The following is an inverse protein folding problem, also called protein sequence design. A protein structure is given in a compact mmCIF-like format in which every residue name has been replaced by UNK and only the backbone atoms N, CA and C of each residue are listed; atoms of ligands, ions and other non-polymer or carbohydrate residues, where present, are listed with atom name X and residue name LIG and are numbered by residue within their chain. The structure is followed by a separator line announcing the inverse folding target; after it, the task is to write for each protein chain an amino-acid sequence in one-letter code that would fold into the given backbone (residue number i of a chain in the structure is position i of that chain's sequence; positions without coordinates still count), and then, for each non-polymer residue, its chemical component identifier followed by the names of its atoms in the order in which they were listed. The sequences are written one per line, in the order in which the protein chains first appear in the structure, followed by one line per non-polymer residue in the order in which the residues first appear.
data_IF_257902305268
#
_entry.id   IF_257902305268
#
_cell.length_a   1.000
_cell.length_b   1.000
_cell.length_c   1.000
_cell.angle_alpha   90.00
_cell.angle_beta   90.00
_cell.angle_gamma   90.00
#
_symmetry.space_group_name_H-M   'P 1'
#
loop_
_entity.id
_entity.type
_entity.pdbx_description
1 polymer ?
#
# COMPACT_ATOMS: atom_id res chain seq x y z
N UNK A 1 12.67 -44.69 16.31
CA UNK A 1 11.04 -43.80 16.20
C UNK A 1 11.05 -42.77 14.94
N UNK A 2 10.51 -43.36 14.33
CA UNK A 2 10.93 -42.57 13.18
C UNK A 2 9.17 -41.48 12.92
N UNK A 3 8.77 -40.49 13.16
CA UNK A 3 7.82 -39.30 13.20
C UNK A 3 7.28 -39.34 11.89
N UNK A 4 5.75 -39.98 11.98
CA UNK A 4 5.21 -39.84 10.66
C UNK A 4 4.87 -38.44 10.31
N UNK A 5 5.98 -37.84 9.37
CA UNK A 5 4.75 -36.41 9.38
C UNK A 5 3.26 -36.61 9.00
N UNK A 6 2.40 -35.66 9.27
CA UNK A 6 1.40 -35.84 9.28
C UNK A 6 0.73 -35.06 8.25
N UNK A 7 0.59 -35.54 6.92
CA UNK A 7 0.18 -35.27 5.70
C UNK A 7 -0.93 -34.15 5.62
N UNK A 8 -0.99 -32.95 6.28
CA UNK A 8 -2.07 -32.08 5.82
C UNK A 8 -2.96 -31.93 5.07
N UNK A 9 -3.74 -32.90 4.44
CA UNK A 9 -5.41 -32.34 3.88
C UNK A 9 -5.20 -31.47 2.96
N UNK A 10 -4.83 -30.84 1.77
CA UNK A 10 -5.21 -29.70 1.79
C UNK A 10 -6.86 -29.45 1.17
N UNK A 11 -7.39 -28.66 2.37
CA UNK A 11 -8.83 -27.94 2.22
C UNK A 11 -8.50 -27.40 1.27
N UNK A 12 -9.88 -27.62 -0.19
CA UNK A 12 -9.95 -26.57 -0.99
C UNK A 12 -11.34 -25.93 -0.84
N UNK A 13 -11.21 -24.44 -1.51
CA UNK A 13 -11.79 -23.33 -1.39
C UNK A 13 -13.61 -23.93 -1.06
N UNK A 14 -14.05 -24.96 -1.85
CA UNK A 14 -15.47 -25.33 -2.18
C UNK A 14 -15.46 -25.84 -0.78
N UNK A 15 -14.73 -26.70 0.05
CA UNK A 15 -15.16 -27.20 1.47
C UNK A 15 -15.27 -26.18 2.35
N UNK A 16 -15.27 -24.89 2.66
CA UNK A 16 -15.99 -23.95 3.03
C UNK A 16 -17.39 -23.70 2.92
N UNK A 17 -18.08 -23.50 3.89
CA UNK A 17 -19.55 -22.95 3.76
C UNK A 17 -19.58 -21.21 3.02
N UNK A 18 -20.88 -21.59 2.10
CA UNK A 18 -20.89 -20.06 1.37
C UNK A 18 -21.11 -19.17 2.13
N UNK A 19 -20.87 -17.47 1.66
CA UNK A 19 -20.39 -16.50 2.57
C UNK A 19 -18.85 -16.16 2.86
N UNK A 20 -18.90 -15.75 4.18
CA UNK A 20 -17.96 -14.95 4.76
C UNK A 20 -16.60 -16.03 4.69
N UNK A 21 -16.94 -17.18 5.58
CA UNK A 21 -15.85 -18.53 5.59
C UNK A 21 -15.35 -18.82 4.08
N UNK A 22 -16.29 -18.88 2.94
CA UNK A 22 -15.44 -19.22 1.91
C UNK A 22 -14.78 -17.74 1.18
N UNK A 23 -15.44 -17.10 1.54
CA UNK A 23 -14.58 -15.28 0.82
C UNK A 23 -13.53 -15.39 1.71
N UNK A 24 -13.43 -15.26 3.51
CA UNK A 24 -12.06 -15.51 3.96
C UNK A 24 -11.18 -17.04 3.07
N UNK A 25 -11.26 -17.93 3.13
CA UNK A 25 -10.42 -18.72 2.69
C UNK A 25 -9.99 -18.19 1.46
N UNK A 26 -10.85 -17.86 0.09
CA UNK A 26 -10.23 -17.22 -0.68
C UNK A 26 -9.10 -15.98 -0.68
N UNK A 27 -9.63 -15.21 0.16
CA UNK A 27 -9.03 -14.25 0.63
C UNK A 27 -7.42 -14.55 0.73
N UNK A 28 -7.40 -15.56 2.11
CA UNK A 28 -6.00 -16.36 2.46
C UNK A 28 -5.38 -16.99 1.44
N UNK A 29 -6.25 -17.79 0.21
CA UNK A 29 -5.21 -18.70 -0.34
C UNK A 29 -5.00 -17.60 -1.63
N UNK A 30 -5.28 -16.68 -1.63
CA UNK A 30 -5.29 -15.36 -3.23
C UNK A 30 -4.11 -14.81 -2.72
N UNK A 31 -2.86 -14.59 -3.75
CA UNK A 31 -2.09 -13.82 -3.31
C UNK A 31 -2.15 -11.81 -2.81
N UNK A 32 -3.21 -11.84 -3.83
CA UNK A 32 -3.79 -10.83 -3.84
C UNK A 32 -5.16 -10.40 -2.82
N UNK A 33 -5.38 -11.42 -2.18
CA UNK A 33 -6.65 -11.60 -1.25
C UNK A 33 -6.58 -11.07 0.17
N UNK A 34 -5.37 -10.54 0.48
CA UNK A 34 -5.62 -9.53 1.93
C UNK A 34 -5.77 -8.37 1.51
N UNK A 35 -7.33 -7.96 0.79
CA UNK A 35 -7.97 -6.78 0.83
C UNK A 35 -9.05 -6.77 1.88
N UNK A 36 -8.87 -5.27 2.82
CA UNK A 36 -9.59 -5.07 3.74
C UNK A 36 -10.48 -3.71 4.07
N UNK A 37 -11.87 -3.97 4.24
CA UNK A 37 -12.33 -2.57 4.07
C UNK A 37 -11.90 -2.07 5.51
N UNK A 38 -11.23 -0.38 5.34
CA UNK A 38 -10.48 0.51 5.58
C UNK A 38 -11.39 1.19 6.71
N UNK A 39 -13.12 1.26 6.47
CA UNK A 39 -13.83 2.41 7.17
C UNK A 39 -13.34 3.45 7.34
N UNK A 40 -12.90 4.30 6.74
CA UNK A 40 -12.30 5.55 6.75
C UNK A 40 -13.03 6.63 7.30
N UNK A 41 -14.38 6.70 6.86
CA UNK A 41 -15.77 7.66 7.71
C UNK A 41 -15.87 7.36 8.58
N UNK A 42 -16.14 5.58 8.72
CA UNK A 42 -16.52 5.15 10.30
C UNK A 42 -15.59 5.53 11.17
N UNK A 43 -14.16 5.44 11.12
CA UNK A 43 -12.72 5.80 12.26
C UNK A 43 -12.85 7.25 12.07
N UNK A 44 -13.21 8.20 11.13
CA UNK A 44 -13.03 9.55 11.30
C UNK A 44 -13.89 9.87 12.36
N UNK A 45 -15.03 9.56 12.44
CA UNK A 45 -16.55 9.63 13.28
C UNK A 45 -15.86 9.10 14.81
N UNK A 46 -15.52 7.92 14.66
CA UNK A 46 -15.18 7.98 16.43
C UNK A 46 -14.13 8.95 16.47
N UNK A 47 -12.88 8.87 15.53
CA UNK A 47 -12.23 10.31 16.62
C UNK A 47 -12.40 11.49 16.88
N UNK A 48 -13.46 11.92 16.17
CA UNK A 48 -14.42 13.38 16.13
C UNK A 48 -15.13 13.03 17.91
N UNK A 49 -15.73 11.83 17.76
CA UNK A 49 -16.32 11.47 18.92
C UNK A 49 -15.62 11.55 19.88
N UNK A 50 -14.34 11.07 20.11
CA UNK A 50 -13.66 11.17 21.25
C UNK A 50 -13.08 12.60 21.64
N UNK A 51 -12.36 13.57 20.45
CA UNK A 51 -12.34 14.58 20.68
C UNK A 51 -13.47 15.43 21.48
N UNK A 52 -14.65 15.25 20.75
CA UNK A 52 -16.07 15.85 21.53
C UNK A 52 -16.03 15.56 23.06
N UNK A 53 -16.08 14.17 22.97
CA UNK A 53 -16.06 13.97 24.23
C UNK A 53 -15.25 14.53 25.28
N UNK A 54 -13.47 14.68 25.11
CA UNK A 54 -12.42 15.48 25.51
C UNK A 54 -12.72 16.72 25.84
N UNK A 55 -13.65 17.60 25.11
CA UNK A 55 -13.79 18.53 25.29
C UNK A 55 -14.86 19.15 25.66
N UNK A 56 -16.07 18.53 26.45
CA UNK A 56 -16.78 18.07 27.03
C UNK A 56 -16.36 18.05 28.58
N UNK A 57 -15.17 17.06 28.58
CA UNK A 57 -14.61 16.86 30.40
C UNK A 57 -13.43 18.25 30.07
N UNK A 58 -12.93 18.26 29.57
CA UNK A 58 -11.98 19.45 29.76
C UNK A 58 -13.01 20.69 30.29
N UNK A 59 -14.11 21.26 29.58
CA UNK A 59 -14.97 22.07 30.24
C UNK A 59 -15.76 22.05 31.61
N UNK A 60 -16.13 20.23 32.23
CA UNK A 60 -16.18 20.28 33.47
C UNK A 60 -14.87 20.38 34.46
N UNK A 61 -13.52 19.97 33.68
CA UNK A 61 -12.43 20.10 34.60
C UNK A 61 -11.84 21.78 34.69
N UNK A 62 -12.05 22.39 34.13
CA UNK A 62 -12.30 23.84 34.29
C UNK A 62 -13.43 24.66 34.90
N UNK A 63 -14.70 24.14 35.08
CA UNK A 63 -15.55 24.38 35.94
C UNK A 63 -15.13 24.17 37.12
N UNK A 64 -14.39 22.82 37.97
CA UNK A 64 -13.79 22.82 38.77
C UNK A 64 -13.17 23.62 39.87
N UNK A 65 -11.85 23.85 38.54
CA UNK A 65 -11.24 24.42 38.37
C UNK A 65 -11.28 25.76 39.19
N UNK A 66 -12.48 26.54 38.30
CA UNK A 66 -12.98 27.87 39.06
C UNK A 66 -13.14 27.87 40.48
N UNK A 67 -14.22 26.48 40.97
CA UNK A 67 -14.89 26.33 42.09
C UNK A 67 -13.63 26.32 42.97
N UNK A 68 -12.57 25.67 42.59
CA UNK A 68 -11.80 25.82 43.82
C UNK A 68 -11.20 27.09 43.64
N UNK A 69 -10.81 27.47 42.37
CA UNK A 69 -10.34 29.15 42.79
C UNK A 69 -11.43 30.01 43.77
N UNK A 70 -12.54 29.46 43.63
CA UNK A 70 -13.28 30.59 44.59
C UNK A 70 -13.30 30.05 45.98
N UNK A 71 -13.19 28.75 45.88
CA UNK A 71 -13.35 28.13 47.47
C UNK A 71 -11.64 27.82 48.41
N UNK A 72 -10.88 27.69 47.61
CA UNK A 72 -9.72 27.67 48.01
C UNK A 72 -8.16 27.66 47.13
N UNK A 73 -7.88 28.51 46.39
CA UNK A 73 -6.79 28.97 45.75
C UNK A 73 -5.92 28.18 45.82
N UNK A 74 -5.41 27.50 46.87
CA UNK A 74 -4.32 26.63 46.96
C UNK A 74 -3.89 25.58 46.87
N UNK A 75 -4.94 25.04 46.48
CA UNK A 75 -5.00 23.67 45.93
C UNK A 75 -4.67 23.87 44.24
N UNK A 76 -5.27 24.73 43.68
CA UNK A 76 -4.84 24.74 42.40
C UNK A 76 -3.08 24.78 42.01
N UNK A 77 -2.33 25.59 42.82
CA UNK A 77 -0.96 25.95 43.10
C UNK A 77 -0.07 24.23 44.15
N UNK A 78 -1.14 23.11 44.70
CA UNK A 78 -0.35 22.55 45.26
C UNK A 78 0.20 21.55 44.44
N UNK A 79 1.13 20.82 44.51
CA UNK A 79 1.75 19.98 43.09
C UNK A 79 0.94 18.55 44.32
N UNK A 80 0.89 18.77 45.36
CA UNK A 80 0.29 17.24 45.98
C UNK A 80 -0.63 17.09 45.46
N UNK A 81 -1.43 15.43 45.03
CA UNK A 81 -2.91 15.31 45.09
C UNK A 81 -3.53 15.98 46.20
N UNK A 82 -4.33 16.83 46.23
CA UNK A 82 -4.86 17.13 47.30
C UNK A 82 -4.99 16.50 49.02
N UNK A 83 -3.93 16.25 49.64
CA UNK A 83 -4.17 15.73 50.99
C UNK A 83 -5.16 15.69 51.76
N UNK A 84 -5.85 14.39 51.49
CA UNK A 84 -7.41 14.36 52.36
C UNK A 84 -7.22 15.15 53.81
N UNK A 85 -7.94 16.19 53.89
CA UNK A 85 -7.99 16.99 55.21
C UNK A 85 -9.27 16.26 55.91
N UNK A 86 -9.44 15.32 56.70
CA UNK A 86 -10.40 14.34 56.91
C UNK A 86 -11.45 14.83 57.58
N UNK A 87 -11.87 16.33 57.70
CA UNK A 87 -12.31 17.50 58.36
C UNK A 87 -13.36 18.53 57.29
N UNK A 88 -14.08 17.51 56.73
CA UNK A 88 -15.32 18.57 56.01
C UNK A 88 -15.23 19.01 55.00
N UNK A 89 -16.40 19.07 53.55
CA UNK A 89 -16.62 19.58 52.73
C UNK A 89 -15.52 19.91 51.47
N UNK A 90 -14.27 19.53 51.74
CA UNK A 90 -12.97 19.15 50.67
C UNK A 90 -12.82 17.51 50.31
N UNK A 91 -13.22 16.81 50.84
CA UNK A 91 -12.95 15.37 50.54
C UNK A 91 -13.75 15.07 49.00
N UNK A 92 -14.82 15.62 49.17
CA UNK A 92 -15.94 15.09 48.44
C UNK A 92 -15.73 15.66 46.51
N UNK A 93 -15.23 16.78 46.85
CA UNK A 93 -14.73 17.69 45.86
C UNK A 93 -13.32 16.62 45.15
N UNK A 94 -12.71 17.09 46.03
CA UNK A 94 -11.48 16.13 45.35
C UNK A 94 -11.80 14.93 45.08
N UNK A 95 -12.91 13.87 45.42
CA UNK A 95 -12.85 12.43 44.72
C UNK A 95 -13.50 12.57 43.29
N UNK A 96 -14.49 13.31 43.51
CA UNK A 96 -15.13 14.12 41.80
C UNK A 96 -14.26 14.61 41.08
N UNK A 97 -12.69 15.35 41.62
CA UNK A 97 -12.00 15.29 40.66
C UNK A 97 -11.10 14.26 40.04
N UNK A 98 -10.66 13.66 40.96
CA UNK A 98 -10.42 12.37 40.75
C UNK A 98 -10.83 11.47 39.33
N UNK A 99 -12.42 11.34 39.74
CA UNK A 99 -13.09 10.41 38.81
C UNK A 99 -13.08 11.35 37.68
N UNK A 100 -13.40 12.32 37.64
CA UNK A 100 -13.00 13.28 36.34
C UNK A 100 -11.58 12.75 35.71
N UNK A 101 -10.38 13.22 36.40
CA UNK A 101 -9.29 12.82 35.63
C UNK A 101 -9.49 11.24 35.42
N UNK A 102 -9.90 10.45 35.94
CA UNK A 102 -9.84 8.76 35.63
C UNK A 102 -10.81 8.59 34.15
N UNK A 103 -11.63 9.23 33.84
CA UNK A 103 -12.34 9.96 32.73
C UNK A 103 -11.62 10.12 31.63
N UNK A 104 -11.08 11.01 31.56
CA UNK A 104 -10.37 11.74 30.83
C UNK A 104 -8.91 11.20 30.46
N UNK A 105 -8.47 10.45 31.37
CA UNK A 105 -7.31 9.73 30.93
C UNK A 105 -7.94 8.07 29.94
N UNK A 106 -8.77 7.76 30.12
CA UNK A 106 -9.15 7.03 29.69
C UNK A 106 -10.01 7.16 28.45
N UNK A 107 -10.55 8.45 28.42
CA UNK A 107 -11.10 8.82 26.79
C UNK A 107 -9.24 9.30 26.05
N UNK A 108 -8.62 10.03 26.61
CA UNK A 108 -7.79 10.64 26.14
C UNK A 108 -6.33 9.13 25.72
N UNK A 109 -6.41 8.26 26.12
CA UNK A 109 -5.72 7.13 25.66
C UNK A 109 -6.26 6.40 24.61
N UNK A 110 -7.88 6.16 24.85
CA UNK A 110 -8.63 5.64 23.27
C UNK A 110 -8.08 6.49 22.50
N UNK A 111 -8.32 7.50 22.68
CA UNK A 111 -8.04 8.81 21.11
C UNK A 111 -6.78 8.54 20.86
N UNK A 112 -5.54 8.60 21.86
CA UNK A 112 -4.09 8.32 20.85
C UNK A 112 -3.90 6.74 20.38
N UNK A 113 -4.75 5.89 20.82
CA UNK A 113 -4.60 4.37 20.19
C UNK A 113 -4.94 4.87 19.06
N UNK A 114 -6.24 5.36 18.73
CA UNK A 114 -7.23 5.06 17.64
C UNK A 114 -6.33 5.82 17.04
N UNK A 115 -5.57 7.14 16.87
CA UNK A 115 -5.03 8.32 15.93
C UNK A 115 -3.63 7.70 15.83
N UNK A 116 -2.95 6.37 16.41
CA UNK A 116 -1.47 5.85 16.14
C UNK A 116 -2.25 4.76 14.77
N UNK A 117 -3.18 3.98 15.57
CA UNK A 117 -3.73 3.40 14.43
C UNK A 117 -4.33 3.73 13.32
N UNK A 118 -4.57 4.76 12.90
CA UNK A 118 -5.00 5.45 11.98
C UNK A 118 -3.95 5.72 11.12
N UNK A 119 -2.52 6.44 11.50
CA UNK A 119 -2.05 6.43 10.86
C UNK A 119 -1.26 4.88 10.31
N UNK A 120 -0.66 3.80 11.06
CA UNK A 120 -0.32 2.77 10.91
C UNK A 120 -1.42 2.28 9.43
N UNK A 121 -2.73 2.55 9.81
CA UNK A 121 -3.23 1.83 7.96
C UNK A 121 -3.05 3.21 7.24
N UNK A 122 -3.41 3.96 7.44
CA UNK A 122 -2.88 4.63 6.46
C UNK A 122 -1.65 4.74 5.73
N UNK A 123 -0.14 4.08 6.36
CA UNK A 123 0.98 3.53 5.66
C UNK A 123 0.42 2.30 5.04
N UNK A 124 -0.65 1.23 4.78
CA UNK A 124 -0.89 0.69 3.74
C UNK A 124 -1.72 0.58 2.73
N UNK A 125 -1.02 0.67 1.69
CA UNK A 125 -1.30 0.81 0.04
C UNK A 125 -2.84 0.62 0.00
N UNK A 126 -3.56 1.63 -0.95
CA UNK A 126 -4.92 1.46 -1.22
C UNK A 126 -4.63 0.26 -2.52
N UNK A 127 -5.95 -0.32 -2.72
CA UNK A 127 -6.80 -1.14 -3.21
C UNK A 127 -6.53 -0.61 -4.74
N UNK A 128 -5.76 -1.06 -6.17
CA UNK A 128 -6.09 -0.47 -6.80
C UNK A 128 -7.25 -0.79 -7.49
N UNK A 129 -7.69 0.60 -8.60
CA UNK A 129 -9.11 0.11 -8.91
C UNK A 129 -9.68 -1.19 -9.66
N UNK A 130 -8.24 -1.70 -10.65
CA UNK A 130 -8.68 -2.49 -11.15
C UNK A 130 -8.58 -4.03 -10.64
N UNK A 131 -8.03 -4.57 -9.73
CA UNK A 131 -7.66 -5.07 -8.29
C UNK A 131 -9.43 -5.16 -7.70
N UNK A 132 -9.83 -4.53 -7.35
CA UNK A 132 -11.08 -4.10 -6.25
C UNK A 132 -11.91 -4.64 -7.82
N UNK A 133 -12.26 -4.11 -9.24
CA UNK A 133 -13.09 -4.68 -10.13
C UNK A 133 -12.56 -6.32 -9.96
N UNK A 134 -11.67 -6.91 -9.64
CA UNK A 134 -11.38 -8.18 -10.10
C UNK A 134 -12.12 -9.02 -9.19
N UNK A 135 -11.81 -8.25 -7.67
CA UNK A 135 -12.25 -8.99 -6.57
C UNK A 135 -13.93 -8.85 -6.39
N UNK A 136 -14.52 -7.39 -7.06
CA UNK A 136 -16.06 -7.62 -7.04
C UNK A 136 -16.54 -8.56 -8.09
N UNK A 137 -15.67 -8.72 -9.35
CA UNK A 137 -16.37 -9.51 -10.31
C UNK A 137 -15.93 -11.20 -10.20
N UNK A 138 -15.22 -11.21 -9.26
CA UNK A 138 -14.80 -12.80 -8.49
C UNK A 138 -16.40 -13.37 -7.00
N UNK A 139 -16.63 -12.51 -6.40
CA UNK A 139 -17.29 -12.46 -5.76
C UNK A 139 -18.55 -12.53 -6.54
N UNK A 140 -18.55 -11.52 -7.33
CA UNK A 140 -20.37 -11.93 -8.18
C UNK A 140 -20.78 -13.20 -8.69
N UNK A 141 -19.20 -13.68 -9.33
CA UNK A 141 -19.51 -15.19 -10.33
C UNK A 141 -19.54 -16.51 -9.27
N UNK A 142 -19.12 -15.92 -7.58
CA UNK A 142 -19.43 -17.11 -6.85
C UNK A 142 -21.02 -17.72 -6.21
N UNK A 143 -21.11 -16.30 -6.35
CA UNK A 143 -22.74 -16.03 -5.71
C UNK A 143 -22.48 -15.98 -3.78
N UNK A 144 -21.40 -15.54 -3.49
CA UNK A 144 -20.89 -15.68 -2.27
C UNK A 144 -21.61 -14.59 -1.16
N UNK A 145 -22.35 -14.20 -1.86
CA UNK A 145 -23.02 -13.15 -1.10
C UNK A 145 -24.37 -13.07 -1.51
N UNK A 146 -25.13 -12.82 -0.18
CA UNK A 146 -26.85 -11.38 -1.00
C UNK A 146 -26.28 -9.97 -1.23
N UNK A 147 -27.35 -9.64 -1.40
CA UNK A 147 -27.19 -8.39 -2.41
C UNK A 147 -27.04 -7.34 -1.25
N UNK A 148 -27.00 -8.00 0.05
CA UNK A 148 -27.16 -6.21 1.10
C UNK A 148 -25.35 -6.70 1.90
N UNK A 149 -24.85 -8.07 1.50
CA UNK A 149 -23.27 -8.21 1.56
C UNK A 149 -22.55 -7.81 0.42
N UNK A 150 -23.42 -7.77 -0.73
CA UNK A 150 -22.55 -7.29 -1.98
C UNK A 150 -22.21 -5.80 -2.00
N UNK A 151 -23.41 -5.08 -0.52
CA UNK A 151 -23.20 -3.32 -0.37
C UNK A 151 -21.68 -3.07 0.17
N UNK A 152 -20.84 -3.99 1.12
CA UNK A 152 -19.87 -4.05 1.58
C UNK A 152 -18.87 -3.84 0.05
N UNK A 153 -19.01 -4.12 -0.96
CA UNK A 153 -17.94 -4.21 -2.29
C UNK A 153 -17.87 -2.96 -2.97
N UNK A 154 -18.85 -2.17 -2.72
CA UNK A 154 -19.17 -0.55 -3.55
C UNK A 154 -18.34 0.13 -3.31
N UNK A 155 -17.78 0.68 -2.21
CA UNK A 155 -16.86 1.52 -2.37
C UNK A 155 -15.04 1.17 -2.41
N UNK A 156 -15.37 1.48 -3.76
CA UNK A 156 -13.75 1.12 -4.71
C UNK A 156 -12.64 1.58 -3.60
N UNK A 157 -12.53 2.97 -2.78
CA UNK A 157 -12.22 3.75 -2.71
C UNK A 157 -11.38 4.14 -1.25
N UNK A 158 -12.25 2.46 -0.56
CA UNK A 158 -12.46 2.60 0.97
C UNK A 158 -11.65 0.90 1.24
N UNK A 159 -10.40 0.35 0.27
CA UNK A 159 -10.22 -1.06 0.42
C UNK A 159 -8.47 -0.75 0.50
N UNK A 160 -8.08 -1.17 1.35
CA UNK A 160 -6.82 -1.63 1.93
C UNK A 160 -6.07 -2.33 1.67
N UNK A 161 -4.50 -3.00 1.13
CA UNK A 161 -4.25 -4.30 1.42
C UNK A 161 -3.33 -4.38 2.49
N UNK A 162 -3.13 -5.36 3.45
CA UNK A 162 -1.93 -5.41 4.74
C UNK A 162 -0.78 -6.13 3.92
N UNK A 163 -0.33 -6.60 2.83
CA UNK A 163 0.02 -6.85 2.19
C UNK A 163 1.51 -6.03 1.27
N UNK A 164 2.68 -5.80 1.96
CA UNK A 164 3.20 -4.27 1.03
C UNK A 164 3.71 -4.76 -0.07
N UNK A 165 4.18 -6.36 -0.14
CA UNK A 165 4.81 -6.81 -1.59
C UNK A 165 3.46 -6.80 -3.03
N UNK A 166 3.07 -5.51 -3.13
CA UNK A 166 2.29 -5.81 -4.15
C UNK A 166 3.18 -5.34 -5.46
N UNK A 167 3.09 -6.80 -6.23
CA UNK A 167 4.10 -5.91 -7.78
C UNK A 167 3.01 -4.33 -7.79
N UNK A 168 3.96 -3.52 -8.30
CA UNK A 168 3.60 -2.36 -8.08
C UNK A 168 2.20 -1.67 -8.78
N UNK A 169 1.44 -0.67 -8.31
CA UNK A 169 0.31 -0.61 -9.07
C UNK A 169 0.62 0.03 -10.33
N UNK A 170 1.57 0.67 -10.41
CA UNK A 170 2.48 1.26 -12.00
C UNK A 170 2.70 -0.01 -12.98
N UNK A 171 3.33 -1.21 -12.61
CA UNK A 171 3.38 -2.04 -13.76
C UNK A 171 2.27 -2.81 -13.97
N UNK A 172 0.95 -2.85 -12.88
CA UNK A 172 -0.36 -3.34 -12.79
C UNK A 172 -0.93 -3.02 -14.29
N UNK A 173 -0.59 -2.03 -14.63
CA UNK A 173 -1.17 -1.51 -15.68
C UNK A 173 -0.87 -2.04 -17.27
N UNK A 174 0.33 -1.99 -16.59
CA UNK A 174 1.34 -3.03 -17.69
C UNK A 174 0.98 -4.47 -17.77
N UNK A 175 0.85 -5.54 -16.77
CA UNK A 175 0.12 -6.82 -17.27
C UNK A 175 -1.27 -6.42 -16.83
N UNK A 176 -2.29 -5.82 -16.37
CA UNK A 176 -3.64 -5.73 -16.09
C UNK A 176 -4.46 -4.76 -17.49
N UNK A 177 -3.59 -4.06 -17.57
CA UNK A 177 -4.43 -2.75 -18.01
C UNK A 177 -5.08 -2.82 -19.83
N UNK A 178 -4.02 -4.03 -19.77
CA UNK A 178 -4.99 -4.01 -21.28
C UNK A 178 -5.91 -5.12 -21.72
N UNK A 179 -7.25 -4.81 -21.88
CA UNK A 179 -7.91 -5.66 -21.87
C UNK A 179 -8.27 -6.52 -22.95
N UNK A 180 -7.17 -6.51 -23.59
CA UNK A 180 -6.36 -7.92 -24.44
C UNK A 180 -4.91 -7.69 -24.48
N UNK A 181 -4.17 -8.43 -23.56
CA UNK A 181 -2.53 -8.31 -23.93
C UNK A 181 -2.64 -8.70 -25.86
N UNK A 182 -1.65 -8.12 -26.11
CA UNK A 182 -1.11 -8.19 -27.57
C UNK A 182 -0.78 -9.69 -27.65
N UNK A 183 -1.07 -9.99 -28.60
CA UNK A 183 -0.55 -11.66 -29.14
C UNK A 183 0.36 -11.91 -28.25
N UNK A 184 1.37 -11.08 -28.55
CA UNK A 184 2.65 -11.72 -28.69
C UNK A 184 3.18 -11.67 -26.91
N UNK A 185 2.34 -10.55 -26.16
CA UNK A 185 2.68 -10.72 -24.52
C UNK A 185 1.86 -11.69 -23.95
N UNK A 186 0.59 -12.33 -24.42
CA UNK A 186 0.44 -13.44 -24.21
C UNK A 186 0.83 -14.98 -24.53
N UNK A 187 1.56 -14.67 -25.26
CA UNK A 187 2.14 -15.82 -25.58
C UNK A 187 3.99 -15.84 -25.08
N UNK A 188 3.89 -14.61 -24.76
CA UNK A 188 5.03 -14.88 -23.60
C UNK A 188 4.01 -15.62 -22.41
N UNK A 189 3.60 -14.92 -21.53
CA UNK A 189 2.79 -15.07 -20.84
C UNK A 189 2.23 -17.21 -20.69
N UNK A 190 1.65 -17.38 -21.50
CA UNK A 190 1.58 -18.64 -21.89
C UNK A 190 2.85 -19.41 -21.61
N UNK A 191 4.01 -18.91 -21.87
CA UNK A 191 5.06 -20.01 -22.01
C UNK A 191 5.61 -20.03 -21.13
N UNK A 192 5.74 -18.74 -20.12
CA UNK A 192 6.13 -18.96 -18.62
C UNK A 192 5.20 -19.69 -17.65
N UNK A 193 3.74 -18.93 -17.74
CA UNK A 193 3.02 -19.23 -16.73
C UNK A 193 1.86 -20.56 -16.97
N UNK A 194 1.68 -21.37 -18.24
CA UNK A 194 1.33 -22.25 -18.50
C UNK A 194 2.49 -23.25 -18.46
N UNK A 195 2.86 -23.89 -16.88
CA UNK A 195 2.81 -25.05 -16.83
C UNK A 195 1.43 -26.08 -16.62
N UNK A 196 0.76 -26.89 -17.47
CA UNK A 196 -0.11 -27.54 -17.87
C UNK A 196 0.01 -28.40 -16.65
N UNK A 197 -1.13 -28.46 -15.62
CA UNK A 197 -1.45 -29.54 -14.55
C UNK A 197 -2.25 -28.49 -13.92
N UNK A 198 -3.36 -28.30 -14.34
CA UNK A 198 -4.23 -28.33 -13.76
C UNK A 198 -5.48 -29.35 -14.04
N UNK A 199 -5.74 -30.18 -13.58
CA UNK A 199 -6.69 -31.68 -13.57
C UNK A 199 -8.11 -30.71 -13.98
N UNK A 200 -8.25 -31.16 -15.74
CA UNK A 200 -9.65 -30.83 -16.03
C UNK A 200 -10.84 -30.88 -15.17
N UNK A 201 -11.45 -29.93 -14.74
CA UNK A 201 -12.07 -29.24 -14.20
C UNK A 201 -12.74 -27.98 -12.68
N UNK A 202 -11.59 -27.24 -13.07
CA UNK A 202 -11.42 -26.18 -12.09
C UNK A 202 -11.39 -24.93 -12.79
N UNK A 203 -12.80 -24.06 -13.01
CA UNK A 203 -13.69 -23.72 -13.99
C UNK A 203 -12.54 -21.99 -12.88
N UNK A 204 -11.31 -22.06 -11.93
CA UNK A 204 -11.09 -21.34 -11.22
C UNK A 204 -9.34 -20.63 -11.15
N UNK A 205 -9.14 -20.06 -12.27
CA UNK A 205 -8.03 -18.89 -11.97
C UNK A 205 -6.70 -19.35 -11.84
N UNK A 206 -5.97 -19.57 -12.66
CA UNK A 206 -4.58 -19.97 -13.01
C UNK A 206 -3.89 -19.08 -11.45
N UNK A 207 -3.41 -19.95 -10.60
CA UNK A 207 -2.67 -19.26 -9.30
C UNK A 207 -1.32 -19.37 -9.79
N UNK A 208 -0.82 -17.79 -10.13
CA UNK A 208 0.43 -17.77 -10.65
C UNK A 208 1.14 -17.50 -9.16
N UNK A 209 2.54 -18.39 -9.98
CA UNK A 209 3.44 -18.55 -9.09
C UNK A 209 4.00 -16.99 -8.88
N UNK A 210 3.77 -16.41 -8.01
CA UNK A 210 4.35 -14.98 -7.55
C UNK A 210 5.82 -14.88 -7.81
N UNK A 211 6.69 -16.37 -7.27
CA UNK A 211 8.19 -16.53 -7.35
C UNK A 211 8.83 -15.82 -9.13
N UNK A 212 7.90 -16.64 -9.67
CA UNK A 212 8.10 -16.81 -11.11
C UNK A 212 7.49 -15.40 -11.66
N UNK A 213 6.84 -14.78 -11.56
CA UNK A 213 5.89 -13.42 -11.64
C UNK A 213 7.16 -12.50 -11.63
N UNK A 214 7.50 -12.57 -10.61
CA UNK A 214 8.68 -11.38 -9.97
C UNK A 214 10.18 -11.26 -10.43
N UNK A 215 10.69 -12.68 -10.72
CA UNK A 215 11.67 -13.40 -11.56
C UNK A 215 11.68 -12.28 -12.94
N UNK A 216 9.91 -12.75 -13.33
CA UNK A 216 10.24 -12.27 -15.09
C UNK A 216 9.91 -10.84 -15.02
N UNK A 217 9.25 -10.25 -14.03
CA UNK A 217 9.14 -8.65 -14.35
C UNK A 217 10.71 -8.12 -14.38
N UNK A 218 11.40 -8.77 -13.13
CA UNK A 218 13.05 -8.05 -13.08
C UNK A 218 13.62 -8.49 -13.95
N UNK A 219 13.72 -9.54 -14.88
CA UNK A 219 13.78 -10.02 -16.28
C UNK A 219 13.96 -8.95 -17.17
N UNK A 220 12.57 -8.97 -17.39
CA UNK A 220 11.66 -7.85 -18.54
C UNK A 220 12.30 -6.18 -18.10
N UNK A 221 12.34 -5.85 -17.33
CA UNK A 221 12.75 -4.63 -17.26
C UNK A 221 14.35 -4.49 -16.81
N UNK A 222 15.61 -5.41 -16.52
CA UNK A 222 16.99 -5.60 -17.03
C UNK A 222 16.97 -5.52 -18.28
N UNK A 223 15.70 -6.63 -19.55
CA UNK A 223 16.21 -6.04 -20.77
C UNK A 223 16.35 -5.19 -21.15
N UNK A 224 14.63 -4.39 -20.96
CA UNK A 224 14.49 -3.24 -21.28
C UNK A 224 15.69 -2.22 -20.88
N UNK A 225 16.22 -2.16 -19.95
CA UNK A 225 17.30 -1.00 -19.70
C UNK A 225 18.41 -1.70 -20.49
N UNK A 226 19.01 -2.86 -20.84
CA UNK A 226 20.02 -3.14 -21.79
C UNK A 226 19.37 -2.15 -23.17
N UNK A 227 18.44 -2.82 -23.58
CA UNK A 227 18.02 -2.41 -24.78
C UNK A 227 18.14 -0.99 -25.22
N UNK A 228 17.68 -0.22 -23.81
CA UNK A 228 17.75 1.26 -23.84
C UNK A 228 19.09 2.27 -24.04
N UNK A 229 20.32 1.35 -23.69
CA UNK A 229 21.38 1.97 -23.18
C UNK A 229 22.24 1.33 -24.92
N UNK A 230 22.13 0.16 -25.08
CA UNK A 230 22.40 0.15 -26.41
C UNK A 230 21.76 0.50 -27.93
N UNK A 231 20.84 0.58 -27.76
CA UNK A 231 19.91 1.30 -29.16
C UNK A 231 20.61 2.70 -29.34
N UNK A 232 20.84 3.80 -28.55
CA UNK A 232 21.44 4.69 -29.23
C UNK A 232 22.61 5.06 -29.48
N UNK A 233 23.68 3.73 -29.00
CA UNK A 233 24.84 3.92 -29.52
C UNK A 233 25.11 3.27 -30.66
N UNK A 234 24.31 2.02 -31.23
CA UNK A 234 23.89 1.33 -32.46
C UNK A 234 23.55 2.34 -33.56
N UNK A 235 22.08 3.54 -32.98
CA UNK A 235 22.01 3.75 -33.81
C UNK A 235 23.39 4.85 -33.84
N UNK A 236 23.74 5.54 -33.25
CA UNK A 236 24.47 6.91 -33.58
C UNK A 236 25.84 6.18 -34.59
N UNK A 237 26.23 4.76 -34.60
CA UNK A 237 27.70 4.20 -35.05
C UNK A 237 27.07 4.26 -36.37
N UNK A 238 26.69 3.52 -36.37
CA UNK A 238 25.43 3.30 -37.97
C UNK A 238 24.92 3.90 -38.76
N UNK A 239 24.19 5.25 -38.58
CA UNK A 239 23.71 6.43 -38.79
C UNK A 239 24.45 7.27 -39.00
N UNK A 240 25.16 8.01 -40.37
CA UNK A 240 25.49 9.16 -40.62
C UNK A 240 24.56 10.17 -40.20
N UNK A 241 24.10 10.93 -39.46
CA UNK A 241 23.18 11.82 -38.97
C UNK A 241 24.27 13.27 -39.07
N UNK A 242 23.69 14.34 -39.31
CA UNK A 242 23.84 15.34 -39.05
C UNK A 242 24.02 15.70 -37.96
N UNK A 243 24.64 17.00 -37.15
CA UNK A 243 25.24 16.87 -35.69
C UNK A 243 24.18 17.40 -35.26
N UNK A 244 22.78 18.16 -35.65
CA UNK A 244 22.05 18.27 -34.72
C UNK A 244 20.67 17.28 -34.34
N UNK A 245 20.58 16.14 -35.22
CA UNK A 245 19.81 15.07 -34.75
C UNK A 245 20.45 14.10 -34.00
N UNK A 246 22.30 14.19 -33.85
CA UNK A 246 22.51 13.10 -33.08
C UNK A 246 22.11 13.67 -31.85
N UNK A 247 22.60 14.56 -31.69
CA UNK A 247 22.03 15.73 -30.20
C UNK A 247 20.88 15.25 -30.01
N UNK A 248 19.78 15.41 -30.69
CA UNK A 248 18.37 14.92 -30.29
C UNK A 248 18.21 13.73 -30.09
N UNK A 249 19.18 12.66 -30.81
CA UNK A 249 18.57 11.24 -30.30
C UNK A 249 18.88 10.83 -28.62
N UNK A 250 20.28 12.11 -28.29
CA UNK A 250 21.08 11.63 -27.27
C UNK A 250 20.01 11.97 -25.88
N UNK A 251 19.40 12.99 -26.10
CA UNK A 251 18.56 14.06 -25.45
C UNK A 251 17.06 13.04 -25.24
N UNK A 252 16.79 12.52 -26.59
CA UNK A 252 15.81 11.63 -26.54
C UNK A 252 15.58 10.43 -25.93
N UNK A 253 16.97 9.64 -26.09
CA UNK A 253 17.08 8.57 -25.15
C UNK A 253 16.94 8.90 -23.31
N UNK A 254 17.98 9.84 -23.41
CA UNK A 254 18.36 10.10 -21.72
C UNK A 254 17.03 10.19 -21.16
N UNK A 255 15.74 11.08 -22.23
CA UNK A 255 14.70 11.38 -21.15
C UNK A 255 13.64 10.25 -21.05
N UNK A 256 13.94 9.16 -21.80
CA UNK A 256 13.24 7.53 -22.14
C UNK A 256 14.00 6.93 -21.08
N UNK A 257 14.96 6.88 -20.66
CA UNK A 257 15.72 6.16 -19.57
C UNK A 257 15.55 6.74 -18.07
N UNK A 258 15.52 8.18 -17.75
CA UNK A 258 15.15 8.54 -16.91
C UNK A 258 13.76 8.43 -16.12
N UNK A 259 12.83 8.57 -17.35
CA UNK A 259 11.31 7.97 -17.52
C UNK A 259 11.01 6.82 -16.91
N UNK A 260 11.71 5.80 -17.07
CA UNK A 260 12.20 4.12 -16.69
C UNK A 260 12.14 4.07 -15.88
N UNK A 261 13.87 5.17 -15.20
CA UNK A 261 14.23 4.79 -13.65
C UNK A 261 13.70 4.92 -13.20
N UNK A 262 12.45 6.57 -13.27
CA UNK A 262 11.77 6.78 -11.76
C UNK A 262 10.40 6.24 -12.01
N UNK A 263 10.26 5.31 -13.31
CA UNK A 263 9.16 4.47 -13.04
C UNK A 263 8.98 3.24 -12.05
N UNK A 264 10.37 2.90 -11.95
CA UNK A 264 10.85 1.68 -11.37
C UNK A 264 10.53 1.78 -9.48
N UNK A 265 9.64 0.93 -9.03
CA UNK A 265 9.63 0.66 -7.06
C UNK A 265 11.11 1.14 -6.56
N UNK A 266 10.74 1.62 -5.40
CA UNK A 266 11.88 1.79 -4.44
C UNK A 266 13.28 2.19 -4.93
N UNK A 267 13.04 2.81 -6.11
CA UNK A 267 14.49 3.56 -6.52
C UNK A 267 14.60 4.88 -5.72
N UNK A 268 15.31 5.25 -4.69
CA UNK A 268 15.95 6.92 -4.23
C UNK A 268 16.18 7.69 -5.19
N UNK A 269 15.63 8.86 -5.24
CA UNK A 269 16.12 9.75 -6.40
C UNK A 269 17.72 9.76 -6.20
N UNK A 270 18.10 9.57 -5.25
CA UNK A 270 19.75 9.54 -5.35
C UNK A 270 20.28 8.80 -6.33
N UNK A 271 19.65 7.43 -6.11
CA UNK A 271 19.59 6.72 -7.38
C UNK A 271 19.42 6.91 -8.66
N UNK A 272 18.65 7.52 -9.00
CA UNK A 272 17.73 7.60 -10.48
C UNK A 272 19.18 8.84 -10.85
N UNK A 273 19.43 10.11 -10.26
CA UNK A 273 20.41 10.78 -10.55
C UNK A 273 22.00 10.51 -10.76
N UNK A 274 22.28 9.28 -9.99
CA UNK A 274 23.76 8.63 -10.42
C UNK A 274 23.47 7.94 -12.14
N UNK A 275 22.29 7.15 -11.90
CA UNK A 275 22.06 6.50 -13.27
C UNK A 275 22.03 7.31 -14.44
N UNK A 276 21.28 8.56 -14.25
CA UNK A 276 21.12 9.46 -15.17
C UNK A 276 22.50 10.08 -15.82
N UNK A 277 23.34 10.41 -14.55
CA UNK A 277 24.83 10.81 -14.86
C UNK A 277 25.31 10.13 -15.40
N UNK A 278 25.40 9.09 -15.65
CA UNK A 278 26.64 8.05 -15.77
C UNK A 278 26.11 7.93 -16.89
N UNK A 279 24.69 7.36 -17.17
CA UNK A 279 24.42 7.17 -18.84
C UNK A 279 23.98 8.50 -19.83
N UNK A 280 24.62 9.55 -19.36
CA UNK A 280 24.83 10.99 -20.40
C UNK A 280 25.81 11.41 -20.60
N UNK A 281 26.79 10.69 -19.71
CA UNK A 281 28.34 10.83 -19.75
C UNK A 281 29.06 9.62 -20.83
N UNK A 282 28.30 9.13 -20.69
CA UNK A 282 28.84 7.65 -22.01
C UNK A 282 28.20 8.04 -23.10
N UNK A 283 26.89 8.64 -22.88
CA UNK A 283 25.84 9.35 -24.79
C UNK A 283 26.99 10.11 -25.06
N UNK A 284 27.60 11.46 -24.27
CA UNK A 284 28.30 12.43 -24.59
C UNK A 284 29.53 12.31 -25.39
N UNK A 285 30.01 10.97 -24.64
CA UNK A 285 31.74 10.53 -24.62
C UNK A 285 31.35 10.02 -26.19
N UNK A 286 30.67 9.39 -26.53
CA UNK A 286 30.32 8.32 -27.99
C UNK A 286 30.10 9.56 -28.93
N UNK A 287 29.44 10.30 -28.62
CA UNK A 287 29.45 11.81 -29.07
C UNK A 287 30.01 12.22 -29.89
N UNK A 288 30.88 12.91 -29.21
CA UNK A 288 32.67 13.83 -29.14
C UNK A 288 33.41 12.77 -30.24
N UNK A 289 33.52 11.47 -29.74
CA UNK A 289 33.86 10.25 -30.61
C UNK A 289 33.73 10.70 -31.47
N UNK A 290 32.30 10.50 -32.41
CA UNK A 290 32.32 10.58 -33.96
C UNK A 290 32.08 11.70 -34.11
N UNK A 291 31.95 12.96 -33.54
CA UNK A 291 32.08 14.61 -34.29
C UNK A 291 33.52 14.18 -34.53
N UNK A 292 34.99 14.17 -34.12
CA UNK A 292 36.20 13.81 -34.29
C UNK A 292 36.08 13.46 -35.30
N UNK A 293 35.69 11.85 -35.48
CA UNK A 293 35.92 11.19 -36.90
C UNK A 293 35.56 11.88 -38.46
N UNK A 294 34.43 12.63 -38.29
CA UNK A 294 34.00 12.81 -39.35
C UNK A 294 34.39 14.62 -39.95
N UNK A 295 35.52 14.66 -39.50
CA UNK A 295 36.21 16.28 -39.93
C UNK A 295 37.70 15.88 -40.39
N UNK A 296 37.90 14.34 -41.27
CA UNK A 296 39.37 14.14 -41.90
C UNK A 296 39.03 14.71 -43.42
#
# INVERSE_FOLDING_TARGET
MTAKATSQKQTTVRDYPVGWPRFAREQNQLLNGSNHRRFGALRQRLLHYDEAMLAILEARLLELDKQDEVNDASQLLSLSPAQINVGGKGVEQTCAKDELMADIHAVESRYCQRLLHERDIDQLPSLSRLAWKNLRANVGRSYMFDQDASRFLLEADDFITTRAERMNHRLEWLVYGHQEPSRWMSAIMKMFFLKESSPRGSTMNSRFDHGRLKVMLTISVVLITIVLLLTPMVLLYLTNIGKGLSVGIVVIFGVSFTSIMASLPDIKLDTVFIGMSAYMAVLVTFLANLQSQGQC
#
